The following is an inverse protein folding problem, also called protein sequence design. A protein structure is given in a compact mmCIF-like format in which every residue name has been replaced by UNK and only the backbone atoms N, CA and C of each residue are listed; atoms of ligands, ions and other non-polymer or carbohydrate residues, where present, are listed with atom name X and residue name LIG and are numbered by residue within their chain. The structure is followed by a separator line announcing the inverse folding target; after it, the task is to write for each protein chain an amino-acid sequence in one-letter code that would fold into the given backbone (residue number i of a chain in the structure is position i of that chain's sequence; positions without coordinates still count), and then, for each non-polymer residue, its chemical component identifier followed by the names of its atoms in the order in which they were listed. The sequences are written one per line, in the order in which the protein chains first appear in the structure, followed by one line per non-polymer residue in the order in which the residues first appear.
data_IF_249280819685
#
_entry.id   IF_249280819685
#
_cell.length_a   1.000
_cell.length_b   1.000
_cell.length_c   1.000
_cell.angle_alpha   90.00
_cell.angle_beta   90.00
_cell.angle_gamma   90.00
#
_symmetry.space_group_name_H-M   'P 1'
#
loop_
_entity.id
_entity.type
_entity.pdbx_description
1 polymer ?
#
# COMPACT_ATOMS: atom_id res chain seq x y z
N UNK A 1 7.14 10.94 -18.83
CA UNK A 1 6.22 11.52 -17.58
C UNK A 1 6.45 10.64 -16.01
N UNK A 2 7.65 9.87 -16.09
CA UNK A 2 7.39 8.85 -14.52
C UNK A 2 8.79 9.98 -13.72
N UNK A 3 9.32 10.54 -13.91
CA UNK A 3 10.78 10.92 -13.63
C UNK A 3 9.75 12.14 -11.76
N UNK A 4 9.03 12.44 -11.99
CA UNK A 4 8.45 13.31 -10.74
C UNK A 4 7.59 12.69 -9.73
N UNK A 5 7.72 11.41 -9.69
CA UNK A 5 6.82 11.01 -8.47
C UNK A 5 8.04 11.39 -7.18
N UNK A 6 7.77 12.09 -6.70
CA UNK A 6 9.14 12.77 -5.15
C UNK A 6 7.50 12.90 -4.51
N UNK A 7 8.49 12.11 -3.01
CA UNK A 7 7.22 11.96 -2.15
C UNK A 7 8.00 13.41 -1.45
N UNK A 8 6.67 13.28 -0.21
CA UNK A 8 6.82 14.63 0.80
C UNK A 8 6.10 13.68 1.47
N UNK A 9 6.49 14.88 3.37
CA UNK A 9 5.52 14.49 4.48
C UNK A 9 4.56 15.66 4.94
N UNK A 10 3.84 15.20 5.76
CA UNK A 10 2.82 16.72 6.12
C UNK A 10 3.67 17.80 5.94
N UNK A 11 4.76 17.73 7.28
CA UNK A 11 5.36 18.84 7.45
C UNK A 11 5.72 19.77 6.40
N UNK A 12 6.59 19.46 5.21
CA UNK A 12 7.37 20.04 4.15
C UNK A 12 5.98 20.36 3.36
N UNK A 13 4.53 19.88 3.11
CA UNK A 13 3.61 19.98 2.18
C UNK A 13 3.00 21.61 3.01
N UNK A 14 3.28 21.93 5.06
CA UNK A 14 2.77 22.77 5.20
C UNK A 14 3.80 23.84 5.30
N UNK A 15 5.05 23.17 5.30
CA UNK A 15 5.79 24.54 4.74
C UNK A 15 5.96 25.28 3.34
N UNK A 16 5.83 24.49 2.47
CA UNK A 16 5.19 24.72 0.85
C UNK A 16 3.93 25.75 0.78
N UNK A 17 2.95 25.29 1.57
CA UNK A 17 1.77 26.25 1.57
C UNK A 17 2.31 27.40 2.27
N UNK A 18 2.80 27.32 3.27
CA UNK A 18 2.99 28.65 3.85
C UNK A 18 2.07 28.73 5.13
N UNK A 19 1.52 27.44 5.79
CA UNK A 19 1.04 27.26 6.77
C UNK A 19 1.89 26.49 8.08
N UNK A 20 1.30 26.88 8.97
CA UNK A 20 1.97 26.31 10.65
C UNK A 20 1.42 25.05 10.99
N UNK A 21 2.33 24.37 11.04
CA UNK A 21 1.50 22.81 11.23
C UNK A 21 1.06 22.77 12.85
N UNK A 22 0.59 23.51 13.52
CA UNK A 22 0.34 23.82 14.83
C UNK A 22 -0.32 22.18 15.80
N UNK A 23 -0.20 21.72 17.01
CA UNK A 23 -0.84 20.50 17.03
C UNK A 23 -2.59 20.40 17.12
N UNK A 24 -3.06 21.57 17.42
CA UNK A 24 -4.21 21.80 17.19
C UNK A 24 -5.09 21.48 15.44
N UNK A 25 -3.98 21.62 14.87
CA UNK A 25 -4.45 21.80 13.15
C UNK A 25 -3.95 20.28 13.21
N UNK A 26 -2.92 19.61 13.40
CA UNK A 26 -2.63 18.22 13.68
C UNK A 26 -3.63 17.37 13.78
N UNK A 27 -4.39 17.44 15.37
CA UNK A 27 -5.63 16.78 15.60
C UNK A 27 -6.24 16.93 15.08
N UNK A 28 -6.50 17.89 14.40
CA UNK A 28 -8.21 18.43 13.21
C UNK A 28 -8.09 17.45 12.17
N UNK A 29 -6.59 17.63 11.48
CA UNK A 29 -6.32 16.28 10.33
C UNK A 29 -6.18 15.16 10.44
N UNK A 30 -5.91 14.59 11.78
CA UNK A 30 -5.85 12.90 12.34
C UNK A 30 -7.41 12.65 12.64
N UNK A 31 -8.61 13.65 13.02
CA UNK A 31 -9.86 13.48 13.38
C UNK A 31 -10.59 13.12 12.25
N UNK A 32 -9.92 13.69 11.11
CA UNK A 32 -10.63 13.90 9.71
C UNK A 32 -10.62 12.84 8.91
N UNK A 33 -9.24 12.46 8.79
CA UNK A 33 -8.86 10.62 8.50
C UNK A 33 -9.15 9.62 9.11
N UNK A 34 -9.16 9.70 10.48
CA UNK A 34 -9.39 8.66 11.18
C UNK A 34 -10.62 7.56 10.72
N UNK A 35 -11.74 7.77 10.25
CA UNK A 35 -12.72 7.29 9.92
C UNK A 35 -12.32 6.49 8.14
N UNK A 36 -11.28 7.20 7.92
CA UNK A 36 -10.45 6.20 6.82
C UNK A 36 -9.71 5.09 6.83
N UNK A 37 -9.33 4.94 8.33
CA UNK A 37 -8.53 4.22 8.71
C UNK A 37 -8.97 3.18 8.91
N UNK A 38 -10.20 2.50 9.28
CA UNK A 38 -10.74 1.53 9.71
C UNK A 38 -10.51 -0.15 8.50
N UNK A 39 -9.95 -1.11 9.51
CA UNK A 39 -9.52 -1.81 8.71
C UNK A 39 -10.76 -3.20 8.20
N UNK A 40 -10.66 -3.52 6.63
CA UNK A 40 -11.63 -4.20 6.28
C UNK A 40 -11.76 -5.66 6.84
N UNK A 41 -13.38 -5.60 7.44
CA UNK A 41 -13.45 -6.96 8.18
C UNK A 41 -13.09 -8.14 7.96
N UNK A 42 -12.45 -8.81 6.87
CA UNK A 42 -11.88 -9.79 6.08
C UNK A 42 -10.08 -9.82 6.05
N UNK A 43 -9.56 -9.03 6.55
CA UNK A 43 -8.24 -8.28 6.34
C UNK A 43 -7.60 -9.08 7.76
N UNK A 44 -8.31 -8.82 8.65
CA UNK A 44 -7.34 -9.65 9.31
C UNK A 44 -6.69 -10.70 9.65
N UNK A 45 -8.00 -11.99 9.46
CA UNK A 45 -8.29 -13.17 9.25
C UNK A 45 -7.38 -13.79 7.84
N UNK A 46 -7.24 -13.02 6.66
CA UNK A 46 -6.54 -13.19 5.66
C UNK A 46 -5.59 -13.06 5.97
N UNK A 47 -4.76 -11.95 6.51
CA UNK A 47 -3.28 -11.72 6.70
C UNK A 47 -3.03 -13.10 7.47
N UNK A 48 -3.55 -13.15 8.07
CA UNK A 48 -3.44 -14.09 9.14
C UNK A 48 -2.95 -15.63 8.56
N UNK A 49 -3.92 -15.86 7.45
CA UNK A 49 -3.52 -17.33 6.57
C UNK A 49 -2.65 -17.00 5.85
N UNK A 50 -2.79 -15.92 5.16
CA UNK A 50 -1.20 -15.75 4.53
C UNK A 50 0.00 -16.03 5.37
N UNK A 51 -0.13 -15.74 6.61
CA UNK A 51 1.42 -15.93 7.29
C UNK A 51 1.02 -17.31 7.63
N UNK A 52 0.39 -17.69 7.93
CA UNK A 52 0.40 -19.34 8.05
C UNK A 52 0.93 -20.23 6.80
N UNK A 53 0.86 -20.02 5.87
CA UNK A 53 1.10 -19.94 4.52
C UNK A 53 2.61 -20.17 4.46
N UNK A 54 3.37 -19.63 5.32
CA UNK A 54 4.80 -19.05 5.74
C UNK A 54 5.02 -17.60 4.46
N UNK A 55 4.14 -16.66 3.86
CA UNK A 55 3.90 -15.70 3.24
C UNK A 55 4.56 -14.44 4.03
N UNK A 56 5.21 -14.04 3.47
CA UNK A 56 5.76 -12.57 3.24
C UNK A 56 4.80 -11.80 3.85
N UNK A 57 4.90 -10.44 4.28
CA UNK A 57 3.76 -9.71 3.96
C UNK A 57 3.91 -8.32 4.19
N UNK A 58 3.91 -7.49 3.25
CA UNK A 58 4.73 -5.88 3.37
C UNK A 58 3.46 -5.28 3.49
N UNK A 59 3.90 -3.45 3.27
CA UNK A 59 2.63 -2.78 3.30
C UNK A 59 3.78 -1.43 2.46
N UNK A 60 3.09 -1.21 1.62
CA UNK A 60 3.76 0.42 0.94
C UNK A 60 2.48 1.02 0.57
N UNK A 61 2.74 2.29 1.31
CA UNK A 61 1.47 3.30 0.93
C UNK A 61 2.23 4.62 0.72
N UNK A 62 1.24 5.34 0.06
CA UNK A 62 1.49 6.97 -0.52
C UNK A 62 0.86 7.34 0.66
N UNK A 63 1.47 8.52 1.46
CA UNK A 63 1.53 8.66 2.25
C UNK A 63 1.99 9.85 2.62
N UNK A 64 1.11 10.62 3.57
CA UNK A 64 2.44 12.09 4.01
C UNK A 64 2.11 12.01 5.45
N UNK A 65 1.85 10.86 6.55
CA UNK A 65 1.82 10.42 7.33
C UNK A 65 3.48 9.77 7.83
N UNK A 66 4.01 10.11 9.42
CA UNK A 66 4.51 9.00 9.82
C UNK A 66 4.95 7.96 10.06
N UNK A 67 5.57 7.03 10.44
CA UNK A 67 5.51 5.53 10.26
C UNK A 67 4.70 5.35 11.62
N UNK A 68 5.08 6.09 12.50
CA UNK A 68 4.20 5.93 14.00
C UNK A 68 2.44 5.99 13.95
N UNK A 69 2.24 6.94 13.14
CA UNK A 69 0.47 6.89 13.21
C UNK A 69 0.23 5.23 12.62
N UNK A 70 0.97 5.05 11.31
CA UNK A 70 0.69 4.06 10.68
C UNK A 70 0.81 2.85 11.56
N UNK A 71 1.77 2.35 12.23
CA UNK A 71 1.77 1.62 13.48
C UNK A 71 1.02 1.85 14.30
N UNK A 72 0.42 2.31 15.06
CA UNK A 72 -0.67 3.28 15.65
C UNK A 72 -1.63 2.17 15.40
N UNK A 73 -2.26 2.61 14.20
CA UNK A 73 -3.46 2.11 13.64
C UNK A 73 -3.31 0.44 13.02
N UNK A 74 -2.29 -0.15 12.72
CA UNK A 74 -1.77 -1.45 12.69
C UNK A 74 -1.76 -2.46 14.34
N UNK A 75 -1.36 -1.27 15.07
CA UNK A 75 -1.45 -1.77 16.14
C UNK A 75 -2.80 -2.34 16.94
N UNK A 76 -3.83 -1.00 16.47
CA UNK A 76 -5.12 -0.75 17.10
C UNK A 76 -5.84 -2.36 16.42
N UNK A 77 -5.62 -2.35 14.80
CA UNK A 77 -5.91 -3.34 14.43
C UNK A 77 -5.50 -4.92 14.21
N UNK A 78 -4.33 -4.98 15.52
CA UNK A 78 -4.02 -6.11 15.50
C UNK A 78 -3.64 -6.67 14.20
N UNK A 79 -2.51 -6.08 13.12
CA UNK A 79 -2.20 -6.29 12.27
C UNK A 79 -0.73 -6.27 12.33
N UNK A 80 0.28 -5.03 13.01
CA UNK A 80 1.51 -4.66 13.36
C UNK A 80 1.92 -5.97 12.90
N UNK A 81 1.91 -7.31 13.94
CA UNK A 81 3.16 -8.25 14.24
C UNK A 81 3.01 -9.26 12.84
N UNK A 82 1.97 -8.68 12.09
CA UNK A 82 1.73 -9.65 11.06
C UNK A 82 2.84 -9.35 9.70
N UNK A 83 2.91 -7.89 9.70
CA UNK A 83 3.68 -7.65 8.88
C UNK A 83 5.31 -7.89 9.03
N UNK A 84 5.85 -7.89 7.82
CA UNK A 84 7.29 -8.38 7.70
C UNK A 84 7.88 -6.91 7.50
N UNK A 85 7.69 -6.15 7.09
CA UNK A 85 8.04 -4.60 6.72
C UNK A 85 7.19 -3.77 6.02
N UNK A 86 7.15 -2.26 6.44
CA UNK A 86 6.16 -1.55 6.08
C UNK A 86 7.30 -0.19 5.09
N UNK A 87 6.85 0.06 3.65
CA UNK A 87 7.51 1.63 3.71
C UNK A 87 6.44 2.48 3.15
N UNK A 88 6.84 3.94 3.78
CA UNK A 88 5.26 4.66 3.75
C UNK A 88 6.33 5.99 2.67
N UNK A 89 5.77 6.91 1.61
CA UNK A 89 6.47 7.52 0.78
C UNK A 89 6.56 8.88 1.67
N UNK A 90 6.17 8.80 2.58
CA UNK A 90 7.13 10.30 3.81
C UNK A 90 8.42 9.49 4.61
N UNK A 91 8.95 9.16 3.61
CA UNK A 91 10.32 8.70 4.64
C UNK A 91 11.07 8.27 3.35
N UNK A 92 10.43 8.01 2.02
CA UNK A 92 11.71 7.67 1.37
C UNK A 92 11.32 8.72 -0.09
N UNK A 93 12.08 9.12 -1.13
CA UNK A 93 12.20 9.63 -1.68
C UNK A 93 11.06 9.96 -3.34
N UNK A 94 10.68 8.39 -3.06
CA UNK A 94 9.69 8.42 -4.35
C UNK A 94 8.31 8.10 -3.77
N UNK A 95 7.10 8.13 -4.85
CA UNK A 95 6.01 7.60 -4.34
C UNK A 95 5.55 6.69 -5.47
N UNK A 96 4.21 5.59 -5.08
CA UNK A 96 4.16 4.87 -6.32
C UNK A 96 3.51 5.46 -8.01
N UNK A 97 3.83 5.46 -8.12
CA UNK A 97 4.12 4.11 -9.37
C UNK A 97 5.38 3.88 -9.33
N UNK A 98 6.63 5.39 -9.08
CA UNK A 98 8.27 4.91 -9.19
C UNK A 98 8.43 3.69 -8.62
N UNK A 99 9.44 2.85 -9.76
CA UNK A 99 9.90 1.83 -9.52
C UNK A 99 10.92 1.28 -7.81
N UNK A 100 11.33 2.75 -7.41
CA UNK A 100 12.30 2.78 -6.58
C UNK A 100 11.39 2.61 -5.00
N UNK A 101 9.96 2.65 -5.19
CA UNK A 101 9.07 2.01 -3.95
C UNK A 101 8.64 0.71 -4.01
N UNK A 102 8.27 0.51 -5.28
CA UNK A 102 7.93 -0.99 -4.88
C UNK A 102 9.63 -1.78 -4.71
N UNK A 103 10.88 -1.56 -5.23
CA UNK A 103 12.02 -2.52 -5.09
C UNK A 103 12.40 -1.80 -3.74
N UNK A 104 12.43 -0.68 -2.95
CA UNK A 104 11.93 -0.64 -1.35
C UNK A 104 11.20 -1.12 -0.62
N UNK A 105 9.91 -1.90 -1.41
CA UNK A 105 9.12 -2.62 -0.24
C UNK A 105 9.41 -3.80 -0.24
N UNK A 106 10.46 -4.52 -1.75
CA UNK A 106 10.72 -5.64 -1.42
C UNK A 106 11.48 -5.66 0.02
N UNK A 107 12.71 -4.96 -0.47
CA UNK A 107 13.93 -5.02 0.14
C UNK A 107 13.17 -4.98 1.93
N UNK A 108 12.32 -4.27 2.36
CA UNK A 108 12.00 -3.84 3.25
C UNK A 108 11.17 -5.47 4.12
N UNK A 109 10.69 -6.22 3.20
CA UNK A 109 10.57 -8.03 3.41
C UNK A 109 11.42 -9.02 2.80
N UNK A 110 12.21 -8.51 2.96
CA UNK A 110 13.55 -9.55 2.42
C UNK A 110 13.72 -10.23 0.96
N UNK A 111 12.73 -9.86 0.11
CA UNK A 111 12.61 -10.56 -1.22
C UNK A 111 13.71 -9.55 -2.42
N UNK A 112 13.74 -10.36 -3.00
CA UNK A 112 15.07 -9.75 -4.40
C UNK A 112 14.24 -10.29 -5.81
N UNK A 113 13.26 -11.00 -6.13
CA UNK A 113 12.82 -11.45 -6.95
C UNK A 113 11.53 -11.10 -7.37
N UNK A 114 10.94 -10.35 -7.96
CA UNK A 114 9.61 -9.37 -8.81
C UNK A 114 8.32 -10.52 -8.41
N UNK A 115 9.21 -11.49 -9.61
CA UNK A 115 8.12 -12.27 -10.01
C UNK A 115 7.24 -13.36 -9.54
N UNK A 116 7.81 -13.10 -7.96
CA UNK A 116 7.92 -13.95 -6.33
C UNK A 116 7.19 -12.94 -5.90
N UNK A 117 6.40 -11.47 -6.09
CA UNK A 117 5.89 -10.88 -5.51
C UNK A 117 4.35 -10.54 -6.26
N UNK A 118 3.27 -10.54 -4.97
CA UNK A 118 2.21 -10.22 -5.70
C UNK A 118 1.95 -8.78 -4.65
N UNK A 119 1.45 -7.55 -5.58
CA UNK A 119 1.13 -6.27 -5.23
C UNK A 119 -0.51 -6.71 -5.12
N UNK A 120 -0.86 -6.12 -4.28
CA UNK A 120 -2.47 -5.49 -4.24
C UNK A 120 -2.58 -4.46 -3.84
N UNK A 121 -3.94 -3.48 -4.38
CA UNK A 121 -4.11 -2.42 -4.57
C UNK A 121 -5.36 -1.82 -5.21
N UNK A 122 -5.52 -0.33 -4.75
CA UNK A 122 -6.54 -0.37 -5.64
C UNK A 122 -6.67 0.67 -6.42
N UNK A 123 -5.48 1.15 -7.00
CA UNK A 123 -5.73 2.01 -7.72
C UNK A 123 -5.06 1.73 -9.07
N UNK A 124 -5.43 1.74 -10.48
CA UNK A 124 -4.67 0.62 -11.31
C UNK A 124 -3.53 1.07 -11.76
N UNK A 125 -3.26 2.76 -11.64
CA UNK A 125 -2.03 3.74 -12.24
C UNK A 125 -1.34 3.19 -10.89
N UNK A 126 -1.20 3.81 -10.02
CA UNK A 126 -0.52 3.58 -8.69
C UNK A 126 0.12 2.15 -8.84
N UNK A 127 -0.86 1.15 -8.22
CA UNK A 127 -0.46 0.19 -8.03
C UNK A 127 -0.43 -0.63 -8.57
N UNK A 128 -1.13 -0.98 -10.03
CA UNK A 128 -1.62 -2.47 -10.46
C UNK A 128 -0.29 -2.11 -11.61
N UNK A 129 -0.12 -1.01 -12.36
CA UNK A 129 0.78 -0.53 -13.34
C UNK A 129 2.66 -0.55 -12.94
N UNK A 130 2.37 -0.18 -11.47
CA UNK A 130 3.56 0.60 -10.68
C UNK A 130 4.22 -1.27 -10.41
N UNK A 131 3.62 -1.96 -10.05
CA UNK A 131 4.27 -3.33 -9.33
C UNK A 131 4.40 -3.97 -10.62
N UNK A 132 3.75 -4.03 -12.07
CA UNK A 132 3.93 -4.47 -13.13
C UNK A 132 5.13 -4.03 -13.99
N UNK A 133 5.50 -2.81 -13.69
CA UNK A 133 6.67 -2.24 -13.88
C UNK A 133 7.89 -2.90 -13.73
N UNK A 134 7.82 -3.05 -12.38
CA UNK A 134 8.97 -3.39 -12.04
C UNK A 134 8.93 -5.26 -11.85
N UNK A 135 8.21 -5.78 -12.59
CA UNK A 135 7.84 -7.28 -12.99
C UNK A 135 7.24 -8.15 -11.83
N UNK A 136 6.20 -7.48 -10.87
CA UNK A 136 5.72 -8.26 -9.84
C UNK A 136 4.46 -8.57 -10.29
N UNK A 137 3.67 -9.56 -9.84
CA UNK A 137 2.21 -9.40 -10.36
C UNK A 137 1.13 -8.90 -9.53
N UNK A 138 0.15 -8.21 -10.03
CA UNK A 138 -0.37 -7.56 -9.24
C UNK A 138 -2.15 -7.95 -9.27
N UNK A 139 -2.84 -7.84 -8.07
CA UNK A 139 -4.34 -7.80 -8.04
C UNK A 139 -4.75 -6.55 -7.52
N UNK A 140 -5.95 -6.39 -8.36
CA UNK A 140 -6.90 -5.09 -8.12
C UNK A 140 -7.99 -5.46 -7.18
N UNK A 141 -8.08 -4.47 -6.06
CA UNK A 141 -9.35 -4.33 -5.13
C UNK A 141 -10.32 -3.24 -5.68
N UNK A 142 -11.00 -3.03 -6.01
CA UNK A 142 -11.95 -2.03 -6.95
C UNK A 142 -12.78 -1.14 -5.90
N UNK A 143 -12.62 -1.45 -4.46
CA UNK A 143 -13.57 -1.03 -3.48
C UNK A 143 -12.99 0.40 -2.55
N UNK A 144 -12.14 1.12 -3.22
CA UNK A 144 -11.75 2.39 -2.25
C UNK A 144 -12.85 3.69 -2.70
N UNK A 145 -13.24 4.08 -1.80
CA UNK A 145 -14.02 5.34 -2.06
C UNK A 145 -13.03 6.21 -1.91
N UNK A 146 -12.08 6.53 -3.34
CA UNK A 146 -11.33 7.57 -4.07
C UNK A 146 -12.56 8.72 -4.77
N UNK A 147 -12.80 10.31 -4.19
CA UNK A 147 -13.12 10.88 -4.82
C UNK A 147 -12.72 11.19 -6.64
N UNK A 148 -13.50 11.16 -7.47
CA UNK A 148 -13.65 11.15 -9.32
C UNK A 148 -12.51 11.91 -9.37
N UNK A 149 -12.47 12.70 -8.76
CA UNK A 149 -10.87 14.20 -8.90
C UNK A 149 -9.84 13.43 -8.86
N UNK A 150 -9.59 12.33 -7.44
CA UNK A 150 -8.22 11.87 -6.87
C UNK A 150 -8.05 10.59 -7.95
N UNK A 151 -9.13 10.16 -8.47
CA UNK A 151 -8.83 8.60 -9.32
C UNK A 151 -7.19 8.62 -9.70
N UNK A 152 -7.10 9.79 -10.88
CA UNK A 152 -5.96 10.03 -11.87
C UNK A 152 -5.91 9.14 -13.13
N UNK A 153 -5.02 8.54 -13.55
CA UNK A 153 -4.90 7.55 -14.19
C UNK A 153 -5.16 6.21 -14.11
N UNK A 154 -6.15 5.86 -15.34
CA UNK A 154 -6.17 4.75 -15.19
C UNK A 154 -5.80 3.31 -15.84
N UNK A 155 -4.51 3.99 -16.10
CA UNK A 155 -3.78 2.74 -17.09
C UNK A 155 -3.14 1.94 -15.81
N UNK A 156 -3.50 0.83 -16.64
CA UNK A 156 -3.19 -0.49 -16.12
C UNK A 156 -4.17 -1.68 -15.79
N UNK A 157 -3.51 -2.95 -16.30
CA UNK A 157 -4.36 -4.01 -16.74
C UNK A 157 -3.91 -5.36 -15.46
N UNK A 158 -4.91 -5.34 -14.22
CA UNK A 158 -4.25 -6.33 -13.14
C UNK A 158 -4.31 -7.89 -13.60
N UNK A 159 -3.42 -8.40 -13.08
CA UNK A 159 -3.53 -9.73 -13.48
C UNK A 159 -4.50 -10.51 -13.06
N UNK A 160 -5.39 -10.34 -12.10
CA UNK A 160 -6.77 -10.67 -11.34
C UNK A 160 -7.32 -9.75 -10.69
N UNK A 161 -8.34 -9.20 -10.72
CA UNK A 161 -9.11 -8.81 -9.82
C UNK A 161 -10.06 -9.42 -8.79
N UNK A 162 -9.71 -9.09 -7.19
CA UNK A 162 -10.40 -9.46 -6.25
C UNK A 162 -11.65 -8.59 -5.46
N UNK A 163 -13.19 -9.10 -5.22
CA UNK A 163 -13.62 -8.63 -4.57
C UNK A 163 -13.20 -8.31 -3.22
N UNK A 164 -12.57 -9.21 -2.62
CA UNK A 164 -12.50 -9.06 -1.09
C UNK A 164 -11.13 -9.90 -0.90
N UNK A 165 -10.14 -9.44 -0.02
CA UNK A 165 -9.05 -10.23 1.17
C UNK A 165 -9.16 -11.45 0.94
N UNK A 166 -10.11 -11.87 1.50
CA UNK A 166 -10.49 -13.09 1.87
C UNK A 166 -10.47 -14.24 0.49
N UNK A 167 -10.52 -13.44 -1.04
CA UNK A 167 -10.10 -14.33 -1.58
C UNK A 167 -8.84 -14.60 -2.32
N UNK A 168 -7.29 -14.08 -1.69
CA UNK A 168 -6.49 -14.28 -2.41
C UNK A 168 -5.99 -14.88 -1.91
N UNK A 169 -5.87 -16.35 -0.70
CA UNK A 169 -5.28 -16.98 -0.04
C UNK A 169 -5.69 -18.02 -1.42
N UNK A 170 -6.73 -18.49 -1.80
CA UNK A 170 -7.58 -19.57 -3.22
C UNK A 170 -7.07 -19.23 -4.24
N UNK A 171 -6.85 -17.22 -4.59
CA UNK A 171 -5.44 -17.07 -5.82
C UNK A 171 -4.23 -17.62 -5.82
N UNK A 172 -3.90 -17.76 -4.82
CA UNK A 172 -2.50 -18.03 -4.04
C UNK A 172 -1.89 -19.82 -5.03
N UNK A 173 -3.55 -20.55 -4.40
CA UNK A 173 -3.29 -21.88 -4.51
C UNK A 173 -3.20 -21.98 -6.04
N UNK A 174 -4.17 -21.40 -7.08
CA UNK A 174 -4.13 -21.53 -8.41
C UNK A 174 -3.00 -21.36 -9.13
N UNK A 175 -2.35 -20.13 -8.93
CA UNK A 175 -0.98 -19.54 -9.34
C UNK A 175 -0.15 -20.85 -9.05
N UNK A 176 0.32 -21.88 -7.74
CA UNK A 176 1.22 -22.31 -7.67
C UNK A 176 0.68 -23.28 -8.36
N UNK A 177 -0.40 -24.25 -8.49
CA UNK A 177 -0.51 -25.13 -9.62
C UNK A 177 -0.10 -24.82 -10.69
N UNK A 178 0.03 -23.87 -11.52
CA UNK A 178 0.03 -23.56 -12.63
C UNK A 178 1.61 -23.33 -13.03
N UNK A 179 2.41 -23.11 -12.15
CA UNK A 179 4.03 -23.05 -11.95
C UNK A 179 4.76 -24.34 -11.64
N UNK A 180 3.81 -25.39 -11.19
CA UNK A 180 4.30 -26.93 -10.68
C UNK A 180 4.46 -28.22 -12.30
#
# INVERSE_FOLDING_TARGET
MHEHHLSSNLHEVCVLAGVELTPAGMAEYERQWNPHTELEPDALPTLRELRARGLRIGVLSNTLWPRSRHDEIFARDGVLDLLDGAVYSSEIRYTKPHPEAFLAAMRSVGVKVPERCLFVGDRLFDDVWGAQNVGMRAAHVPHSVIPADQVGHTDGTPDVTVQRLSELPGLLDRWNQVVA
#
